data_IF_839199742899
#
_entry.id   IF_839199742899
#
_cell.length_a   1.000
_cell.length_b   1.000
_cell.length_c   1.000
_cell.angle_alpha   90.00
_cell.angle_beta   90.00
_cell.angle_gamma   90.00
#
_symmetry.space_group_name_H-M   'P 1'
#
loop_
_entity.id
_entity.type
_entity.pdbx_description
1 polymer ?
#
# COMPACT_ATOMS: atom_id res chain seq x y z
N UNK A 1 34.93 4.89 3.98
CA UNK A 1 33.69 4.54 3.72
C UNK A 1 33.50 4.51 2.74
N UNK A 2 33.39 3.18 1.83
CA UNK A 2 33.84 2.85 0.46
C UNK A 2 31.46 3.04 -0.24
N UNK A 3 32.31 3.77 -0.93
CA UNK A 3 30.47 3.70 -1.76
C UNK A 3 30.01 2.50 -2.03
N UNK A 4 30.49 1.41 -2.24
CA UNK A 4 29.81 0.28 -2.01
C UNK A 4 29.22 -0.11 -1.21
N UNK A 5 29.44 0.08 0.41
CA UNK A 5 28.49 -0.40 1.34
C UNK A 5 27.54 0.89 2.17
N UNK A 6 27.72 1.75 1.26
CA UNK A 6 27.04 2.78 0.94
C UNK A 6 25.34 2.31 0.20
N UNK A 7 26.29 2.27 -0.94
CA UNK A 7 25.20 1.65 -2.13
C UNK A 7 24.13 0.58 -1.30
N UNK A 8 24.63 -0.58 -0.72
CA UNK A 8 24.09 -1.75 -0.57
C UNK A 8 23.26 -1.43 0.59
N UNK A 9 23.55 -0.62 1.89
CA UNK A 9 22.82 0.24 2.83
C UNK A 9 21.74 0.46 2.39
N UNK A 10 21.84 0.99 1.57
CA UNK A 10 20.20 1.78 0.68
C UNK A 10 19.58 1.33 0.07
N UNK A 11 19.88 0.33 -0.03
CA UNK A 11 19.45 -0.77 -1.11
C UNK A 11 18.45 -1.51 -0.11
N UNK A 12 19.18 -2.02 0.97
CA UNK A 12 18.48 -2.62 1.96
C UNK A 12 17.78 -2.00 3.11
N UNK A 13 17.53 -0.04 3.17
CA UNK A 13 16.54 0.23 3.36
C UNK A 13 15.39 0.35 2.09
N UNK A 14 15.60 0.32 1.00
CA UNK A 14 14.66 0.41 -0.14
C UNK A 14 13.81 -0.90 0.02
N UNK A 15 14.73 -1.85 0.03
CA UNK A 15 13.81 -3.04 -0.41
C UNK A 15 12.83 -3.17 0.98
N UNK A 16 13.33 -2.75 2.05
CA UNK A 16 12.56 -2.91 3.36
C UNK A 16 11.23 -1.51 3.50
N UNK A 17 11.57 -0.81 2.51
CA UNK A 17 10.05 0.34 2.42
C UNK A 17 9.09 -0.77 1.81
N UNK A 18 9.70 -1.38 0.34
CA UNK A 18 8.98 -2.01 -0.27
C UNK A 18 7.86 -2.96 0.31
N UNK A 19 8.90 -3.90 0.94
CA UNK A 19 8.47 -5.21 2.26
C UNK A 19 7.10 -4.68 2.98
N UNK A 20 7.05 -3.13 3.37
CA UNK A 20 6.53 -2.90 4.53
C UNK A 20 5.24 -2.00 3.79
N UNK A 21 4.99 -1.75 2.25
CA UNK A 21 4.06 -1.13 1.92
C UNK A 21 2.91 -2.41 1.40
N UNK A 22 3.83 -3.83 1.01
CA UNK A 22 2.56 -4.84 0.61
C UNK A 22 2.17 -5.65 1.90
N UNK A 23 2.72 -5.26 3.34
CA UNK A 23 2.66 -5.99 4.31
C UNK A 23 1.20 -4.76 4.96
N UNK A 24 1.13 -3.66 4.65
CA UNK A 24 0.02 -2.84 5.49
C UNK A 24 -0.96 -3.33 4.29
N UNK A 25 -0.59 -3.24 3.35
CA UNK A 25 -1.97 -3.62 2.01
C UNK A 25 -2.53 -5.26 2.31
N UNK A 26 -1.78 -5.95 2.34
CA UNK A 26 -2.14 -7.44 3.11
C UNK A 26 -3.12 -7.29 3.82
N UNK A 27 -2.54 -6.62 5.39
CA UNK A 27 -2.75 -6.06 6.50
C UNK A 27 -4.59 -5.67 6.46
N UNK A 28 -4.40 -4.57 5.44
CA UNK A 28 -6.42 -3.71 5.04
C UNK A 28 -6.69 -4.50 4.72
N UNK A 29 -6.47 -5.62 3.52
CA UNK A 29 -7.43 -6.83 2.73
C UNK A 29 -8.04 -7.69 3.85
N UNK A 30 -6.86 -8.10 4.79
CA UNK A 30 -7.67 -9.23 5.86
C UNK A 30 -8.36 -8.31 6.74
N UNK A 31 -8.41 -7.32 7.36
CA UNK A 31 -8.97 -6.88 8.10
C UNK A 31 -10.64 -6.50 6.96
N UNK A 32 -10.44 -5.46 6.10
CA UNK A 32 -11.80 -5.46 5.33
C UNK A 32 -12.44 -6.49 4.89
N UNK A 33 -11.69 -7.61 4.56
CA UNK A 33 -12.42 -8.90 4.51
C UNK A 33 -13.04 -9.63 5.53
N UNK A 34 -12.47 -9.52 6.81
CA UNK A 34 -13.16 -9.99 8.07
C UNK A 34 -14.36 -8.96 8.52
N UNK A 35 -14.41 -7.34 8.57
CA UNK A 35 -15.44 -7.05 8.36
C UNK A 35 -16.19 -6.62 7.54
N UNK A 36 -16.09 -6.73 5.80
CA UNK A 36 -17.03 -6.53 4.60
C UNK A 36 -18.60 -6.27 5.14
N UNK A 37 -19.01 -7.12 5.90
CA UNK A 37 -20.53 -6.71 6.43
C UNK A 37 -20.89 -6.55 7.40
N UNK A 38 -20.10 -5.26 7.91
CA UNK A 38 -20.19 -4.03 8.69
C UNK A 38 -19.40 -2.96 8.32
N UNK A 39 -19.64 -2.56 7.41
CA UNK A 39 -18.71 -1.18 6.43
C UNK A 39 -18.56 -0.18 7.91
N UNK A 40 -19.69 0.15 8.44
CA UNK A 40 -19.25 1.20 9.70
C UNK A 40 -18.21 0.62 10.65
N UNK A 41 -17.95 -0.38 10.77
CA UNK A 41 -16.88 -1.01 11.66
C UNK A 41 -15.41 -0.34 11.32
N UNK A 42 -15.35 -0.55 9.91
CA UNK A 42 -14.29 -0.21 9.05
C UNK A 42 -14.11 1.06 8.76
N UNK A 43 -15.09 2.24 8.58
CA UNK A 43 -15.35 3.96 8.78
C UNK A 43 -15.01 4.44 10.15
N UNK A 44 -15.21 3.99 11.24
CA UNK A 44 -14.79 3.90 12.64
C UNK A 44 -13.04 3.53 12.99
N UNK A 45 -12.24 3.51 12.02
CA UNK A 45 -10.75 2.97 12.75
C UNK A 45 -10.06 3.86 12.16
N UNK A 46 -9.11 3.85 12.94
CA UNK A 46 -8.55 5.39 13.37
C UNK A 46 -6.75 4.68 13.82
N UNK A 47 -5.93 5.06 12.58
CA UNK A 47 -5.96 6.41 11.49
C UNK A 47 -7.04 5.36 10.25
N UNK A 48 -7.86 6.19 9.73
CA UNK A 48 -8.87 6.01 8.85
C UNK A 48 -7.91 4.60 7.79
N UNK A 49 -8.76 4.60 6.72
CA UNK A 49 -8.57 4.08 5.77
C UNK A 49 -7.82 4.82 4.48
N UNK A 50 -8.28 6.43 4.60
CA UNK A 50 -7.96 6.92 3.92
C UNK A 50 -6.35 7.46 4.01
N UNK A 51 -6.78 7.55 5.45
CA UNK A 51 -5.17 8.10 5.85
C UNK A 51 -3.80 7.16 6.05
N UNK A 52 -4.05 5.71 5.70
CA UNK A 52 -3.19 4.64 5.27
C UNK A 52 -2.91 5.29 3.83
N UNK A 53 -4.21 5.19 3.22
CA UNK A 53 -3.82 5.27 1.46
C UNK A 53 -2.82 6.73 0.99
N UNK A 54 -3.26 7.58 1.89
CA UNK A 54 -2.57 8.99 1.71
C UNK A 54 -1.25 8.28 2.23
N UNK A 55 -0.75 7.98 3.36
CA UNK A 55 0.73 8.00 3.51
C UNK A 55 1.12 6.98 2.86
N UNK A 56 0.64 6.13 2.64
CA UNK A 56 1.12 4.82 1.45
C UNK A 56 1.67 5.65 -0.09
N UNK A 57 0.93 6.69 -0.16
CA UNK A 57 1.08 7.44 -1.59
C UNK A 57 2.30 8.69 -1.19
N UNK A 58 2.14 9.20 0.10
CA UNK A 58 3.73 9.86 -0.07
C UNK A 58 4.73 8.67 -0.02
N UNK A 59 5.16 7.78 1.15
CA UNK A 59 6.38 7.17 0.81
C UNK A 59 6.37 6.55 -0.92
N UNK A 60 5.43 5.95 -1.64
CA UNK A 60 5.98 5.73 -3.07
C UNK A 60 6.36 6.38 -3.69
N UNK A 61 5.66 8.17 -3.47
CA UNK A 61 6.39 9.08 -4.12
C UNK A 61 7.75 9.66 -3.97
N UNK A 62 8.11 9.06 -2.57
CA UNK A 62 9.29 9.39 -1.87
C UNK A 62 10.14 8.28 -2.25
N UNK A 63 10.08 7.15 -2.11
CA UNK A 63 10.88 6.05 -2.65
C UNK A 63 11.00 5.84 -4.77
N UNK A 64 10.25 6.79 -5.09
CA UNK A 64 10.41 6.94 -6.78
C UNK A 64 11.64 7.96 -6.83
N UNK A 65 11.67 9.00 -5.96
CA UNK A 65 12.63 10.30 -6.09
C UNK A 65 13.74 9.28 -5.59
N UNK A 66 13.69 8.49 -4.21
CA UNK A 66 15.10 7.88 -4.12
C UNK A 66 15.85 7.13 -4.94
N UNK A 67 14.41 6.24 -5.86
CA UNK A 67 15.43 5.52 -6.75
C UNK A 67 15.97 5.98 -7.57
N UNK A 68 15.11 6.93 -8.43
CA UNK A 68 16.28 8.12 -9.65
C UNK A 68 17.12 8.61 -9.17
N UNK A 69 17.45 9.15 -7.82
CA UNK A 69 18.82 9.89 -7.63
C UNK A 69 19.60 8.79 -7.26
N UNK A 70 18.96 6.84 -7.34
CA UNK A 70 20.81 6.25 -6.89
C UNK A 70 20.64 4.92 -8.03
N UNK A 71 19.90 5.51 -9.15
CA UNK A 71 19.81 4.28 -9.95
C UNK A 71 19.11 3.04 -9.92
N UNK A 72 18.24 2.97 -8.52
CA UNK A 72 17.73 1.69 -8.68
C UNK A 72 16.68 1.81 -9.31
N UNK A 73 16.66 0.35 -10.06
CA UNK A 73 15.52 -0.40 -10.88
C UNK A 73 14.67 -1.01 -9.96
N UNK A 74 13.20 -0.75 -9.39
CA UNK A 74 12.16 -1.55 -8.65
C UNK A 74 10.85 -1.47 -9.57
N UNK A 75 10.34 -2.38 -9.03
CA UNK A 75 8.96 -2.53 -9.84
C UNK A 75 7.95 -1.54 -9.20
N UNK A 76 8.45 -0.39 -9.35
CA UNK A 76 6.88 0.80 -9.17
C UNK A 76 5.77 1.13 -9.81
N UNK A 77 5.69 0.57 -10.91
CA UNK A 77 4.14 0.42 -11.37
C UNK A 77 3.89 -1.16 -10.50
N UNK A 78 4.09 -1.88 -10.20
CA UNK A 78 3.20 -2.78 -9.25
C UNK A 78 3.17 -1.90 -7.54
N UNK A 79 3.90 -1.70 -6.83
CA UNK A 79 3.50 -0.62 -5.73
C UNK A 79 2.69 0.55 -6.11
N UNK A 80 2.55 1.24 -7.40
CA UNK A 80 1.80 2.30 -7.63
C UNK A 80 -0.04 1.06 -8.03
N UNK A 81 0.17 0.18 -8.08
CA UNK A 81 -1.27 -0.45 -8.45
C UNK A 81 -1.54 -1.12 -6.88
N UNK A 82 -0.70 -1.11 -5.80
CA UNK A 82 -1.34 -1.54 -4.56
C UNK A 82 -2.05 -0.34 -3.62
N UNK A 83 -1.06 0.63 -4.21
CA UNK A 83 -1.35 2.08 -3.72
C UNK A 83 -2.68 2.65 -4.35
N UNK A 84 -2.94 2.43 -5.39
CA UNK A 84 -4.31 2.83 -6.13
C UNK A 84 -5.36 1.72 -5.88
N UNK A 85 -5.24 0.64 -4.98
CA UNK A 85 -6.50 -0.19 -5.18
C UNK A 85 -6.34 0.02 -3.17
N UNK A 86 -5.60 0.44 -2.79
CA UNK A 86 -5.94 1.37 -0.57
C UNK A 86 -6.77 2.02 -0.99
N UNK A 87 -6.79 3.01 -2.58
CA UNK A 87 -7.20 4.28 -2.36
C UNK A 87 -8.99 3.76 -2.75
N UNK A 88 -9.09 2.83 -3.49
CA UNK A 88 -10.27 2.22 -3.98
C UNK A 88 -11.14 2.04 -2.97
N UNK A 89 -10.33 1.48 -2.01
CA UNK A 89 -11.25 0.66 -1.00
C UNK A 89 -11.36 1.39 0.09
N UNK A 90 -10.65 2.60 0.21
CA UNK A 90 -10.91 3.75 1.15
C UNK A 90 -11.59 4.69 1.05
N UNK A 91 -11.92 4.25 -0.23
CA UNK A 91 -13.04 5.81 -1.00
C UNK A 91 -14.17 4.83 -0.62
N UNK A 92 -14.49 3.73 -1.27
CA UNK A 92 -15.83 2.59 -1.02
C UNK A 92 -16.00 2.74 0.87
N UNK A 93 -14.88 2.49 1.35
CA UNK A 93 -15.33 2.65 3.33
C UNK A 93 -15.94 4.06 3.35
N UNK A 94 -15.59 4.88 2.78
CA UNK A 94 -15.49 6.43 3.11
C UNK A 94 -17.42 6.86 2.84
N UNK A 95 -17.39 6.55 1.49
CA UNK A 95 -19.16 6.53 1.14
C UNK A 95 -20.04 5.54 1.65
N UNK A 96 -19.48 4.51 2.36
CA UNK A 96 -20.28 3.14 2.66
C UNK A 96 -20.90 2.37 1.06
N UNK A 97 -20.04 2.02 0.64
CA UNK A 97 -20.11 1.38 -0.94
C UNK A 97 -19.47 0.11 -0.93
N UNK A 98 -20.61 -0.78 -0.37
CA UNK A 98 -20.07 -2.34 -0.03
C UNK A 98 -20.14 -2.96 -1.57
N UNK A 99 -20.60 -3.04 -2.57
CA UNK A 99 -20.48 -3.26 -3.87
C UNK A 99 -18.57 -2.82 -4.20
N UNK A 100 -18.84 -1.88 -4.70
CA UNK A 100 -17.66 -1.59 -4.81
C UNK A 100 -15.95 -1.34 -3.65
N UNK A 101 -16.66 -1.95 -2.70
CA UNK A 101 -15.71 -2.61 -1.19
C UNK A 101 -15.39 -3.88 -1.67
N UNK A 102 -16.45 -4.29 -2.08
CA UNK A 102 -16.01 -6.29 -2.51
C UNK A 102 -15.20 -6.16 -3.74
N UNK A 103 -15.88 -5.68 -4.56
CA UNK A 103 -14.78 -5.62 -6.13
C UNK A 103 -13.60 -5.39 -5.63
N UNK A 104 -13.04 -4.18 -5.23
CA UNK A 104 -11.93 -4.19 -4.40
C UNK A 104 -10.85 -4.86 -3.63
N UNK A 105 -11.65 -5.17 -2.99
CA UNK A 105 -11.14 -6.82 -2.37
C UNK A 105 -11.10 -7.95 -3.09
N UNK A 106 -11.72 -8.82 -3.90
CA UNK A 106 -11.97 -9.68 -5.09
C UNK A 106 -10.53 -8.82 -6.08
N UNK A 107 -10.27 -7.42 -6.19
CA UNK A 107 -9.05 -7.17 -7.26
C UNK A 107 -7.70 -7.81 -6.53
N UNK A 108 -7.89 -6.91 -5.05
CA UNK A 108 -6.54 -7.26 -4.33
C UNK A 108 -6.20 -8.76 -4.30
N UNK A 109 -7.42 -9.47 -3.65
CA UNK A 109 -7.38 -11.17 -3.38
C UNK A 109 -6.37 -11.93 -4.76
N UNK A 110 -6.80 -11.49 -5.20
CA UNK A 110 -6.26 -12.02 -7.18
C UNK A 110 -4.78 -11.65 -7.51
N UNK A 111 -4.11 -10.84 -6.61
CA UNK A 111 -3.03 -10.43 -6.77
C UNK A 111 -1.76 -11.13 -6.21
N UNK A 112 -1.20 -11.50 -6.48
CA UNK A 112 0.54 -12.47 -6.38
C UNK A 112 1.26 -12.45 -4.99
N UNK A 113 1.38 -11.00 -4.92
CA UNK A 113 2.25 -10.40 -3.66
C UNK A 113 1.61 -9.70 -2.92
N UNK A 114 0.16 -10.42 -2.47
CA UNK A 114 -0.67 -9.79 -1.33
C UNK A 114 -0.72 -11.59 -0.50
#
# INVERSE_FOLDING_TARGET
MDEINTQNLTKVLFDGFYARILHIVARALSQSKLFAFDISYLQGEDPSYKERANLLSDIHRDMKKVSEVLGFNYRNDVIGEYVRLMHKMADAIEVGDELALKETIDELDRKPFI
#
